data_IF_717001561295
#
_entry.id   IF_717001561295
#
_cell.length_a   1.000
_cell.length_b   1.000
_cell.length_c   1.000
_cell.angle_alpha   90.00
_cell.angle_beta   90.00
_cell.angle_gamma   90.00
#
_symmetry.space_group_name_H-M   'P 1'
#
loop_
_entity.id
_entity.type
_entity.pdbx_description
1 polymer ?
#
# COMPACT_ATOMS: atom_id res chain seq x y z
N UNK A 1 -20.21 -4.55 10.58
CA UNK A 1 -19.61 -4.83 9.15
C UNK A 1 -19.36 -5.96 8.62
N UNK A 2 -20.45 -6.07 7.97
CA UNK A 2 -20.14 -7.89 7.25
C UNK A 2 -19.63 -8.08 6.00
N UNK A 3 -17.70 -7.78 6.23
CA UNK A 3 -16.81 -8.14 4.72
C UNK A 3 -16.86 -9.57 4.75
N UNK A 4 -16.40 -9.91 3.06
CA UNK A 4 -16.81 -11.50 2.47
C UNK A 4 -15.38 -11.13 1.80
N UNK A 5 -15.03 -12.88 1.65
CA UNK A 5 -13.80 -12.99 0.84
C UNK A 5 -13.31 -11.95 -0.40
N UNK A 6 -14.43 -11.17 -1.12
CA UNK A 6 -14.14 -10.68 -2.01
C UNK A 6 -13.83 -9.60 -1.70
N UNK A 7 -13.52 -8.62 -0.43
CA UNK A 7 -13.29 -7.59 -0.14
C UNK A 7 -12.41 -7.09 -0.26
N UNK A 8 -11.98 -5.76 -0.36
CA UNK A 8 -10.77 -5.24 -0.21
C UNK A 8 -10.50 -3.85 0.40
N UNK A 9 -9.50 -3.04 0.52
CA UNK A 9 -9.29 -2.37 0.93
C UNK A 9 -10.22 -0.66 0.26
N UNK A 10 -10.58 -1.47 -1.22
CA UNK A 10 -11.39 -0.76 -2.25
C UNK A 10 -13.44 -0.82 -2.05
N UNK A 11 -13.15 -2.01 -1.40
CA UNK A 11 -14.51 -1.66 -0.55
C UNK A 11 -14.81 -1.32 0.63
N UNK A 12 -13.77 -0.97 1.28
CA UNK A 12 -14.23 -0.29 2.69
C UNK A 12 -13.97 0.80 2.25
N UNK A 13 -13.19 1.33 1.86
CA UNK A 13 -13.28 2.88 1.11
C UNK A 13 -14.63 3.14 0.84
N UNK A 14 -14.93 2.46 -0.15
CA UNK A 14 -16.24 2.73 -0.68
C UNK A 14 -17.60 2.60 0.20
N UNK A 15 -17.41 2.04 1.14
CA UNK A 15 -18.56 1.58 2.35
C UNK A 15 -18.77 2.74 3.27
N UNK A 16 -17.13 3.33 3.49
CA UNK A 16 -16.77 4.71 4.23
C UNK A 16 -17.43 5.98 3.85
N UNK A 17 -17.11 6.35 2.41
CA UNK A 17 -17.87 6.82 1.63
C UNK A 17 -19.39 7.10 1.58
N UNK A 18 -19.73 5.82 1.72
CA UNK A 18 -21.40 5.77 1.39
C UNK A 18 -22.15 6.15 2.69
N UNK A 19 -21.38 5.79 3.88
CA UNK A 19 -21.93 5.70 5.57
C UNK A 19 -21.88 7.31 5.79
N UNK A 20 -20.75 8.20 4.71
CA UNK A 20 -20.43 9.32 5.37
C UNK A 20 -21.18 10.36 4.16
N UNK A 21 -22.03 9.66 3.55
CA UNK A 21 -22.50 10.90 2.44
C UNK A 21 -21.48 11.41 1.76
N UNK A 22 -20.61 10.95 1.72
CA UNK A 22 -19.11 11.89 0.56
C UNK A 22 -19.89 11.65 -0.80
N UNK A 23 -19.88 13.08 -1.83
CA UNK A 23 -20.26 12.89 -3.36
C UNK A 23 -19.67 12.06 -3.74
N UNK A 24 -20.02 10.48 -4.35
CA UNK A 24 -18.92 10.11 -5.58
C UNK A 24 -18.46 10.15 -6.92
N UNK A 25 -19.44 11.55 -7.29
CA UNK A 25 -19.38 11.98 -8.29
C UNK A 25 -18.77 13.13 -9.07
N UNK A 26 -18.34 13.73 -7.88
CA UNK A 26 -18.33 15.87 -8.24
C UNK A 26 -16.37 15.53 -8.34
N UNK A 27 -15.85 15.74 -9.21
CA UNK A 27 -14.39 16.17 -9.27
C UNK A 27 -14.18 17.58 -10.04
N UNK A 28 -13.85 17.75 -9.61
CA UNK A 28 -13.21 19.55 -10.13
C UNK A 28 -12.06 19.81 -11.00
N UNK A 29 -11.43 20.27 -11.77
CA UNK A 29 -10.14 20.49 -12.09
C UNK A 29 -9.69 21.79 -12.03
N UNK A 30 -9.00 21.88 -11.26
CA UNK A 30 -8.31 23.75 -10.82
C UNK A 30 -6.83 23.36 -11.28
N UNK A 31 -7.14 24.97 -11.90
CA UNK A 31 -5.44 25.11 -12.23
C UNK A 31 -5.47 26.75 -11.43
N UNK A 32 -4.52 26.37 -10.52
CA UNK A 32 -4.57 27.70 -9.39
C UNK A 32 -5.49 27.42 -8.05
N UNK A 33 -5.97 28.96 -8.21
CA UNK A 33 -7.30 29.05 -7.53
C UNK A 33 -8.67 29.02 -8.07
N UNK A 34 -8.68 28.86 -9.17
CA UNK A 34 -9.95 29.00 -10.09
C UNK A 34 -10.09 26.69 -10.61
N UNK A 35 -11.60 27.41 -10.76
CA UNK A 35 -12.20 25.51 -11.12
C UNK A 35 -12.24 26.07 -12.59
N UNK A 36 -11.69 24.93 -12.79
CA UNK A 36 -12.06 24.79 -14.74
C UNK A 36 -13.11 24.22 -15.01
N UNK A 37 -14.52 24.25 -15.11
CA UNK A 37 -15.85 24.14 -15.53
C UNK A 37 -15.62 23.88 -17.32
N UNK A 38 -14.56 23.50 -18.02
CA UNK A 38 -14.28 23.09 -19.39
C UNK A 38 -13.93 24.08 -20.84
N UNK A 39 -13.30 25.53 -19.58
CA UNK A 39 -12.68 26.86 -20.31
C UNK A 39 -10.99 26.12 -20.46
N UNK A 40 -9.93 25.37 -21.34
CA UNK A 40 -8.87 25.62 -20.69
C UNK A 40 -7.82 26.37 -21.00
N UNK A 41 -8.56 27.55 -21.64
CA UNK A 41 -7.73 28.45 -22.66
C UNK A 41 -6.69 29.16 -21.62
N UNK A 42 -6.58 29.07 -20.69
CA UNK A 42 -5.70 29.23 -19.38
C UNK A 42 -4.34 28.64 -19.37
N UNK A 43 -4.40 27.37 -19.90
CA UNK A 43 -3.69 25.93 -19.50
C UNK A 43 -2.51 26.27 -20.97
N UNK A 44 -1.43 26.39 -20.04
CA UNK A 44 -0.28 25.35 -21.18
C UNK A 44 -0.24 24.59 -21.39
N UNK A 45 0.71 24.24 -22.42
CA UNK A 45 0.65 22.97 -22.34
C UNK A 45 1.47 21.97 -21.27
N UNK A 46 2.12 22.62 -20.60
CA UNK A 46 3.50 22.16 -19.89
C UNK A 46 3.04 22.70 -18.22
N UNK A 47 1.96 23.20 -17.90
CA UNK A 47 1.45 23.42 -16.64
C UNK A 47 0.46 22.33 -15.86
N UNK A 48 1.19 22.31 -14.55
CA UNK A 48 0.62 21.05 -13.96
C UNK A 48 -0.73 21.59 -13.43
N UNK A 49 -1.97 21.27 -13.94
CA UNK A 49 -3.61 20.52 -13.90
C UNK A 49 -3.48 20.33 -12.71
N UNK A 50 -4.18 20.53 -11.48
CA UNK A 50 -4.30 19.62 -10.56
C UNK A 50 -6.01 19.64 -9.85
N UNK A 51 -6.21 17.57 -10.10
CA UNK A 51 -7.35 17.43 -10.02
C UNK A 51 -8.15 17.39 -8.64
N UNK A 52 -8.87 18.46 -7.56
CA UNK A 52 -9.00 18.56 -6.87
C UNK A 52 -10.54 18.73 -7.01
N UNK A 53 -11.16 17.70 -5.91
CA UNK A 53 -12.59 17.57 -5.97
C UNK A 53 -12.84 18.23 -4.61
N UNK A 54 -13.59 19.65 -4.97
CA UNK A 54 -13.60 20.67 -3.90
C UNK A 54 -14.23 20.74 -2.63
N UNK A 55 -13.52 21.57 -1.75
CA UNK A 55 -13.57 21.67 -0.66
C UNK A 55 -13.45 20.62 0.60
N UNK A 56 -12.77 19.58 0.48
CA UNK A 56 -12.74 18.89 1.29
C UNK A 56 -11.11 18.31 2.13
N UNK A 57 -10.97 18.69 3.29
CA UNK A 57 -9.78 18.09 3.90
C UNK A 57 -9.56 16.82 3.81
N UNK A 58 -8.81 16.15 3.91
CA UNK A 58 -8.36 14.68 3.79
C UNK A 58 -7.36 14.14 5.10
N UNK A 59 -8.31 12.84 5.74
CA UNK A 59 -7.45 12.29 6.15
C UNK A 59 -6.79 11.41 6.14
N UNK A 60 -5.37 12.36 5.45
CA UNK A 60 -4.33 11.25 5.26
C UNK A 60 -3.78 10.24 6.00
N UNK A 61 -3.88 8.64 5.68
CA UNK A 61 -2.95 7.71 6.08
C UNK A 61 -1.98 7.20 5.50
N UNK A 62 -0.63 7.87 5.64
CA UNK A 62 0.68 7.45 5.06
C UNK A 62 1.63 6.72 5.77
N UNK A 63 0.58 5.30 4.82
CA UNK A 63 2.44 4.08 5.48
C UNK A 63 3.89 5.00 5.24
N UNK A 64 4.35 4.56 6.19
CA UNK A 64 5.72 5.26 6.06
C UNK A 64 6.52 4.00 6.20
N UNK A 65 7.23 3.95 5.55
CA UNK A 65 8.55 2.85 5.67
C UNK A 65 9.22 3.46 6.69
N UNK A 66 9.32 2.75 7.89
CA UNK A 66 10.48 2.41 8.86
C UNK A 66 11.45 1.84 8.50
N UNK A 67 12.91 2.56 8.62
CA UNK A 67 14.23 2.08 8.00
C UNK A 67 14.48 1.11 9.15
N UNK A 68 13.94 -0.27 8.11
CA UNK A 68 14.64 -1.66 9.16
C UNK A 68 15.88 -1.43 10.11
N UNK A 69 15.80 -1.06 11.27
CA UNK A 69 17.18 -1.62 12.32
C UNK A 69 17.44 -2.82 12.12
N UNK A 70 18.85 -2.82 11.39
CA UNK A 70 19.57 -4.41 11.52
C UNK A 70 19.49 -5.34 12.53
N UNK A 71 18.55 -4.74 13.63
CA UNK A 71 18.07 -5.81 14.52
C UNK A 71 16.86 -6.48 14.75
N UNK A 72 15.92 -5.80 13.66
CA UNK A 72 14.66 -7.28 12.69
C UNK A 72 14.65 -7.90 12.03
N UNK A 73 15.96 -8.19 11.85
CA UNK A 73 15.99 -9.50 10.98
C UNK A 73 15.16 -10.58 11.86
N UNK A 74 14.21 -11.53 11.66
CA UNK A 74 13.51 -12.03 12.48
C UNK A 74 14.42 -13.24 11.80
N UNK A 75 15.52 -13.71 12.38
CA UNK A 75 16.62 -14.14 12.49
C UNK A 75 16.26 -16.06 11.94
N UNK A 76 15.64 -16.03 11.07
CA UNK A 76 15.60 -17.62 10.36
C UNK A 76 16.91 -18.23 11.02
N UNK A 77 17.23 -18.84 11.94
CA UNK A 77 18.25 -19.85 12.09
C UNK A 77 18.73 -20.81 11.72
N UNK A 78 17.99 -20.98 10.39
CA UNK A 78 18.35 -21.33 8.92
C UNK A 78 19.48 -21.54 8.61
N UNK A 79 20.48 -22.69 7.65
CA UNK A 79 22.00 -21.84 7.28
C UNK A 79 21.31 -21.49 6.45
N UNK A 80 21.90 -20.55 5.66
CA UNK A 80 22.72 -19.45 4.57
C UNK A 80 21.63 -20.36 3.32
N UNK A 81 21.60 -21.28 3.21
CA UNK A 81 21.21 -22.17 1.57
C UNK A 81 21.29 -23.82 2.53
N UNK A 82 19.64 -24.24 2.74
CA UNK A 82 19.50 -25.50 3.22
C UNK A 82 18.80 -26.60 2.43
N UNK A 83 19.17 -28.00 2.09
CA UNK A 83 18.17 -28.49 0.80
C UNK A 83 17.14 -29.16 1.46
N UNK A 84 15.99 -28.93 0.73
CA UNK A 84 14.84 -29.70 1.41
C UNK A 84 14.37 -31.08 0.59
N UNK A 85 14.05 -32.00 1.14
CA UNK A 85 14.03 -32.92 0.73
C UNK A 85 14.91 -33.73 -0.21
N UNK A 86 14.71 -35.34 -0.22
CA UNK A 86 15.92 -35.98 -0.77
C UNK A 86 17.11 -36.15 0.45
N UNK A 87 17.15 -37.59 0.78
CA UNK A 87 18.22 -37.84 1.14
C UNK A 87 18.79 -38.63 0.41
N UNK A 88 18.55 -38.71 -1.00
CA UNK A 88 19.56 -39.15 -2.05
C UNK A 88 20.16 -38.08 -3.23
N UNK A 89 20.36 -36.89 -2.44
CA UNK A 89 20.35 -35.67 -3.19
C UNK A 89 21.56 -35.45 -4.05
N UNK A 90 21.71 -35.82 -5.40
CA UNK A 90 23.09 -35.84 -6.28
C UNK A 90 24.16 -35.06 -5.52
N UNK A 91 25.64 -35.71 -5.66
CA UNK A 91 26.58 -34.81 -4.97
C UNK A 91 27.55 -33.56 -6.00
N UNK A 92 26.89 -33.59 -7.08
CA UNK A 92 26.55 -32.44 -8.24
C UNK A 92 25.63 -30.77 -7.62
N UNK A 93 24.31 -31.64 -6.98
CA UNK A 93 23.71 -30.36 -6.26
C UNK A 93 24.37 -29.81 -5.07
N UNK A 94 25.04 -30.80 -4.64
CA UNK A 94 25.80 -30.42 -2.81
C UNK A 94 26.94 -29.57 -3.18
N UNK A 95 27.67 -30.45 -4.02
CA UNK A 95 28.75 -29.12 -4.53
C UNK A 95 28.46 -27.92 -4.91
N UNK A 96 27.65 -27.77 -5.97
CA UNK A 96 27.05 -26.69 -6.40
C UNK A 96 26.84 -25.43 -4.97
N UNK A 97 25.68 -25.87 -3.77
CA UNK A 97 25.42 -25.68 -2.87
C UNK A 97 26.40 -24.75 -1.66
N UNK A 98 27.42 -26.05 -1.84
CA UNK A 98 28.90 -25.22 -0.96
C UNK A 98 29.56 -24.46 -1.99
N UNK A 99 29.77 -23.95 -3.40
CA UNK A 99 29.85 -23.46 -3.94
C UNK A 99 29.37 -21.70 -3.79
N UNK A 100 28.16 -22.16 -3.94
CA UNK A 100 27.40 -20.41 -4.07
C UNK A 100 27.52 -19.85 -2.55
N UNK A 101 27.31 -21.27 -1.22
CA UNK A 101 27.53 -20.18 -0.06
C UNK A 101 28.92 -19.97 0.54
N UNK A 102 29.90 -20.54 -0.22
CA UNK A 102 31.12 -19.75 -0.21
C UNK A 102 31.40 -18.63 -0.89
N UNK A 103 30.87 -18.55 -2.00
CA UNK A 103 30.68 -17.20 -2.86
C UNK A 103 29.90 -16.11 -1.89
N UNK A 104 28.44 -16.60 -1.51
CA UNK A 104 27.86 -15.29 -0.47
C UNK A 104 28.46 -14.88 0.66
N UNK A 105 29.37 -15.85 1.16
CA UNK A 105 30.06 -15.95 2.56
C UNK A 105 31.64 -14.54 2.25
N UNK A 106 32.08 -15.18 0.56
CA UNK A 106 32.76 -13.86 0.07
C UNK A 106 32.58 -12.40 -0.24
N UNK A 107 31.00 -12.25 -0.21
CA UNK A 107 30.56 -10.86 -0.55
C UNK A 107 30.31 -11.08 -2.50
N UNK A 108 30.03 -11.94 -2.71
CA UNK A 108 29.58 -12.11 -4.11
C UNK A 108 28.55 -12.61 -4.38
N UNK A 109 27.45 -11.52 -4.17
CA UNK A 109 25.77 -11.12 -3.91
C UNK A 109 25.54 -11.96 -5.60
N UNK A 110 23.96 -12.66 -5.06
CA UNK A 110 23.49 -13.36 -6.44
C UNK A 110 22.63 -12.11 -7.42
N UNK A 111 22.65 -12.57 -8.26
CA UNK A 111 22.43 -11.27 -9.28
C UNK A 111 20.72 -11.44 -9.75
N UNK A 112 19.87 -10.27 -9.83
CA UNK A 112 18.22 -10.38 -10.45
C UNK A 112 18.18 -10.42 -12.12
N UNK A 113 17.56 -11.70 -12.54
CA UNK A 113 17.13 -11.57 -13.64
C UNK A 113 15.92 -11.03 -14.07
N UNK A 114 16.29 -9.87 -14.89
CA UNK A 114 15.27 -8.93 -15.67
C UNK A 114 13.97 -9.63 -16.11
N UNK A 115 13.92 -10.47 -17.18
CA UNK A 115 13.10 -11.23 -17.64
C UNK A 115 12.16 -11.89 -16.79
N UNK A 116 10.95 -12.39 -17.65
CA UNK A 116 10.08 -13.36 -17.08
C UNK A 116 9.26 -12.16 -15.68
N UNK A 117 8.43 -13.11 -15.17
CA UNK A 117 7.06 -12.92 -14.90
C UNK A 117 7.34 -12.71 -13.39
N UNK A 118 8.26 -13.27 -13.10
CA UNK A 118 8.57 -14.01 -11.62
C UNK A 118 10.36 -13.42 -11.07
N UNK A 119 10.47 -13.81 -9.40
CA UNK A 119 11.28 -13.64 -9.15
C UNK A 119 12.61 -14.61 -9.99
N UNK A 120 13.75 -14.32 -10.03
CA UNK A 120 14.32 -15.19 -10.71
C UNK A 120 16.30 -14.80 -10.43
N UNK A 121 16.97 -15.41 -10.31
CA UNK A 121 18.29 -15.26 -9.50
C UNK A 121 19.37 -16.05 -10.07
N UNK A 122 20.39 -15.12 -10.58
CA UNK A 122 21.47 -15.62 -10.75
C UNK A 122 22.29 -16.14 -9.72
N UNK A 123 22.77 -17.39 -8.96
CA UNK A 123 23.77 -17.43 -8.22
C UNK A 123 25.31 -17.36 -8.87
N UNK A 124 26.07 -17.35 -8.28
CA UNK A 124 27.21 -16.99 -8.18
C UNK A 124 29.08 -17.99 -7.78
N UNK A 125 29.83 -18.16 -8.22
CA UNK A 125 30.69 -18.99 -7.49
C UNK A 125 31.71 -17.06 -7.26
N UNK A 126 32.92 -17.83 -6.30
CA UNK A 126 33.92 -17.06 -5.50
C UNK A 126 34.70 -16.14 -7.08
N UNK A 127 34.76 -16.86 -8.03
CA UNK A 127 35.14 -16.16 -9.36
C UNK A 127 34.08 -15.60 -10.18
N UNK A 128 32.90 -15.67 -9.96
CA UNK A 128 31.96 -14.12 -10.70
C UNK A 128 31.35 -15.17 -11.67
N UNK A 129 31.19 -16.39 -11.69
CA UNK A 129 30.40 -17.29 -12.96
C UNK A 129 29.14 -17.50 -12.33
N UNK A 130 28.30 -17.55 -13.24
CA UNK A 130 27.16 -18.02 -13.09
C UNK A 130 26.67 -19.47 -12.89
N UNK A 131 26.66 -20.01 -11.80
CA UNK A 131 26.52 -21.50 -11.55
C UNK A 131 25.35 -22.29 -11.14
N UNK A 132 24.18 -21.24 -10.89
CA UNK A 132 23.03 -21.82 -10.48
C UNK A 132 21.79 -20.84 -10.64
N UNK A 133 20.50 -20.64 -11.40
CA UNK A 133 19.64 -19.88 -11.46
C UNK A 133 18.70 -20.52 -10.22
N UNK A 134 17.81 -19.91 -9.21
CA UNK A 134 17.42 -19.80 -7.86
C UNK A 134 16.01 -18.60 -8.50
N UNK A 135 14.93 -19.51 -8.33
CA UNK A 135 13.43 -18.97 -8.52
C UNK A 135 12.77 -18.78 -6.92
N UNK A 136 12.18 -18.40 -6.33
CA UNK A 136 12.00 -18.41 -5.21
C UNK A 136 10.28 -18.57 -5.10
N UNK A 137 9.70 -19.67 -4.42
CA UNK A 137 8.13 -19.94 -4.68
C UNK A 137 7.62 -18.76 -4.41
N UNK A 138 7.58 -17.81 -3.34
CA UNK A 138 6.73 -16.94 -3.29
C UNK A 138 6.91 -15.49 -3.78
N UNK A 139 7.73 -15.60 -4.76
CA UNK A 139 8.30 -15.00 -5.85
C UNK A 139 7.48 -15.12 -7.27
N UNK A 140 6.96 -16.12 -7.30
CA UNK A 140 6.32 -16.55 -8.72
C UNK A 140 5.24 -15.58 -9.00
N UNK A 141 4.76 -15.53 -10.11
CA UNK A 141 3.42 -14.58 -10.93
C UNK A 141 2.30 -14.93 -10.23
N UNK A 142 1.69 -13.87 -9.59
CA UNK A 142 0.87 -14.02 -8.65
C UNK A 142 1.03 -14.30 -7.10
N UNK A 143 2.60 -14.74 -7.20
CA UNK A 143 2.82 -14.82 -5.42
C UNK A 143 3.07 -13.69 -4.09
N UNK A 144 3.06 -13.42 -3.36
CA UNK A 144 2.71 -12.43 -2.79
C UNK A 144 3.96 -11.53 -2.77
N UNK A 145 5.50 -12.25 -2.44
CA UNK A 145 6.59 -10.93 -2.65
C UNK A 145 7.18 -10.97 -4.24
N UNK A 146 6.17 -11.24 -5.15
CA UNK A 146 6.33 -11.09 -6.57
C UNK A 146 7.13 -9.58 -7.24
N UNK A 147 8.68 -9.78 -7.33
CA UNK A 147 9.51 -8.33 -7.66
C UNK A 147 8.65 -7.74 -8.63
N UNK A 148 8.39 -8.21 -9.18
CA UNK A 148 7.80 -7.56 -10.85
C UNK A 148 6.41 -7.07 -10.80
N UNK A 149 5.54 -6.66 -9.91
CA UNK A 149 4.23 -6.18 -9.55
C UNK A 149 2.97 -7.44 -9.86
N UNK A 150 3.07 -8.63 -10.47
CA UNK A 150 2.45 -9.69 -10.58
C UNK A 150 2.02 -10.33 -9.21
N UNK A 151 1.41 -9.02 -8.20
CA UNK A 151 0.96 -10.20 -6.77
C UNK A 151 -0.30 -9.97 -6.77
N UNK A 152 -1.06 -10.43 -6.14
CA UNK A 152 -2.52 -10.55 -5.77
C UNK A 152 -2.92 -11.83 -5.69
N UNK A 153 -2.14 -13.17 -5.26
CA UNK A 153 -2.95 -13.84 -4.61
C UNK A 153 -2.09 -14.96 -3.74
N UNK A 154 -2.48 -15.77 -2.59
CA UNK A 154 -1.97 -16.61 -1.48
C UNK A 154 -1.47 -17.59 -2.12
N UNK A 155 -0.49 -17.88 -1.59
CA UNK A 155 0.39 -18.90 -1.81
C UNK A 155 -0.94 -20.42 -1.87
N UNK A 156 -0.94 -21.45 -2.69
CA UNK A 156 -1.71 -22.44 -3.08
C UNK A 156 -3.11 -21.74 -3.56
N UNK A 157 -3.07 -20.48 -4.38
CA UNK A 157 -4.30 -20.20 -5.09
C UNK A 157 -4.47 -20.03 -6.33
N UNK A 158 -5.75 -20.76 -7.46
CA UNK A 158 -5.06 -20.62 -8.80
C UNK A 158 -3.73 -20.00 -9.53
N UNK A 159 -3.05 -20.15 -10.04
CA UNK A 159 -2.03 -19.46 -10.30
C UNK A 159 -2.29 -18.96 -12.01
N UNK A 160 -1.42 -18.62 -12.63
CA UNK A 160 -1.33 -17.84 -14.58
C UNK A 160 -2.25 -19.22 -15.22
N UNK A 161 -1.62 -20.56 -15.09
CA UNK A 161 -2.23 -22.00 -15.34
C UNK A 161 -3.58 -22.59 -14.34
N UNK A 162 -4.38 -22.36 -14.74
CA UNK A 162 -5.74 -22.51 -13.75
C UNK A 162 -5.08 -24.16 -13.48
N UNK A 163 -4.99 -25.29 -14.01
CA UNK A 163 -4.43 -26.21 -13.47
C UNK A 163 -3.18 -26.48 -12.35
N UNK A 164 -2.32 -24.97 -11.96
CA UNK A 164 -0.99 -24.78 -11.26
C UNK A 164 -1.58 -24.35 -9.98
N UNK A 165 -1.33 -24.42 -9.17
CA UNK A 165 -1.40 -23.13 -7.66
C UNK A 165 -0.12 -22.73 -7.74
N UNK A 166 -0.30 -20.86 -7.34
CA UNK A 166 0.77 -20.22 -6.89
C UNK A 166 1.41 -21.24 -6.08
N UNK A 167 3.05 -20.43 -6.04
CA UNK A 167 4.63 -21.76 -5.39
C UNK A 167 4.58 -22.84 -5.34
N UNK A 168 3.69 -23.25 -6.48
CA UNK A 168 4.06 -25.00 -6.55
C UNK A 168 5.36 -25.14 -7.62
N UNK A 169 5.41 -24.11 -8.60
CA UNK A 169 6.06 -24.44 -9.81
C UNK A 169 7.50 -25.47 -9.54
N UNK A 170 7.65 -25.03 -8.33
CA UNK A 170 9.60 -25.40 -7.78
C UNK A 170 9.19 -26.78 -7.54
N UNK A 171 8.48 -27.38 -7.17
CA UNK A 171 7.68 -28.93 -7.13
C UNK A 171 8.04 -29.37 -8.65
N UNK A 172 7.37 -28.41 -8.99
CA UNK A 172 7.40 -29.20 -10.85
C UNK A 172 8.43 -29.37 -11.44
N UNK A 173 9.23 -28.43 -11.14
CA UNK A 173 10.98 -28.05 -11.72
C UNK A 173 11.53 -29.27 -11.12
N UNK A 174 11.49 -30.06 -9.66
CA UNK A 174 12.16 -30.73 -9.51
C UNK A 174 11.83 -32.16 -9.79
N UNK A 175 10.27 -32.57 -9.95
CA UNK A 175 10.02 -33.52 -10.66
C UNK A 175 10.08 -33.78 -11.94
N UNK A 176 10.27 -32.86 -12.57
CA UNK A 176 10.88 -32.65 -14.01
C UNK A 176 12.25 -33.46 -14.19
N UNK A 177 12.94 -32.82 -13.17
CA UNK A 177 14.37 -33.19 -13.07
C UNK A 177 14.65 -34.61 -13.00
N UNK A 178 13.55 -35.06 -11.46
CA UNK A 178 13.69 -36.48 -10.87
C UNK A 178 13.08 -37.11 -12.34
N UNK A 179 11.99 -36.86 -13.05
CA UNK A 179 11.35 -37.66 -14.07
C UNK A 179 12.54 -37.83 -15.40
N UNK A 180 13.87 -37.04 -15.65
CA UNK A 180 14.22 -37.24 -16.68
C UNK A 180 15.50 -38.35 -16.49
N UNK A 181 14.73 -39.64 -16.87
CA UNK A 181 15.27 -40.95 -16.70
C UNK A 181 16.85 -40.89 -17.97
N UNK A 182 17.80 -41.09 -16.96
CA UNK A 182 19.08 -41.11 -18.07
C UNK A 182 19.59 -39.59 -18.42
N UNK A 183 19.35 -38.52 -17.68
CA UNK A 183 19.07 -37.00 -18.53
C UNK A 183 19.10 -37.05 -19.80
N UNK A 184 17.94 -38.06 -20.44
CA UNK A 184 17.56 -38.13 -21.85
C UNK A 184 17.04 -36.54 -22.58
N UNK A 185 16.51 -36.13 -21.93
CA UNK A 185 15.86 -33.94 -21.59
C UNK A 185 17.24 -33.27 -21.99
N UNK A 186 17.73 -33.80 -20.56
CA UNK A 186 18.96 -32.99 -20.46
C UNK A 186 18.34 -31.61 -19.37
N UNK A 187 17.23 -31.97 -19.00
CA UNK A 187 16.93 -31.21 -17.65
C UNK A 187 18.31 -30.92 -17.03
N UNK A 188 18.19 -29.90 -16.22
CA UNK A 188 19.35 -29.56 -15.79
C UNK A 188 19.02 -30.21 -13.82
N UNK A 189 20.35 -30.11 -13.37
CA UNK A 189 19.87 -30.83 -11.67
C UNK A 189 19.67 -29.64 -11.13
N UNK A 190 18.08 -29.86 -10.82
CA UNK A 190 17.38 -29.39 -9.49
C UNK A 190 17.04 -29.67 -8.53
N UNK A 191 16.81 -28.81 -7.54
CA UNK A 191 16.64 -29.50 -6.27
C UNK A 191 15.86 -28.24 -5.17
N UNK A 192 14.97 -28.50 -4.37
CA UNK A 192 14.30 -27.67 -3.55
C UNK A 192 15.43 -27.43 -2.11
N UNK A 193 15.37 -25.88 -1.98
CA UNK A 193 16.49 -25.25 -1.18
C UNK A 193 15.77 -24.23 -0.59
N UNK A 194 15.90 -24.15 1.02
CA UNK A 194 15.57 -22.86 1.55
C UNK A 194 16.53 -22.25 1.65
N UNK A 195 16.55 -20.90 1.27
CA UNK A 195 17.78 -19.43 1.50
C UNK A 195 17.42 -18.44 1.84
N UNK A 196 18.43 -18.17 2.27
CA UNK A 196 18.38 -16.70 3.46
C UNK A 196 19.10 -15.56 2.45
N UNK A 197 18.67 -14.62 1.77
CA UNK A 197 19.49 -13.82 1.28
C UNK A 197 18.71 -12.47 1.37
N UNK A 198 19.53 -11.28 1.58
CA UNK A 198 18.55 -9.50 1.48
C UNK A 198 18.16 -9.21 -0.09
N UNK A 199 18.17 -10.53 -1.08
CA UNK A 199 18.76 -9.93 -2.56
C UNK A 199 17.17 -10.03 -2.63
N UNK A 200 16.73 -11.62 -2.02
CA UNK A 200 15.24 -11.53 -2.65
C UNK A 200 13.97 -10.46 -2.18
N UNK A 201 13.18 -10.51 -2.77
CA UNK A 201 11.96 -9.27 -2.41
C UNK A 201 10.86 -9.84 -1.42
N UNK A 202 11.37 -9.65 0.26
CA UNK A 202 10.85 -9.83 1.29
C UNK A 202 9.96 -8.76 1.27
N UNK A 203 8.68 -8.80 1.00
CA UNK A 203 7.66 -7.52 1.43
C UNK A 203 8.09 -7.18 2.89
N UNK A 204 8.66 -6.14 3.53
CA UNK A 204 9.20 -5.76 4.69
C UNK A 204 7.94 -5.70 5.63
N UNK A 205 7.91 -5.94 6.53
CA UNK A 205 6.64 -5.78 7.78
C UNK A 205 6.53 -3.94 7.55
N UNK A 206 5.51 -3.63 7.40
CA UNK A 206 5.08 -2.53 7.44
C UNK A 206 4.51 -2.21 9.09
N UNK A 207 5.34 -0.78 9.50
CA UNK A 207 4.52 -0.68 10.52
C UNK A 207 4.06 0.67 10.85
N UNK A 208 3.00 0.65 10.76
CA UNK A 208 1.94 2.00 11.11
C UNK A 208 2.34 3.24 11.70
N UNK A 209 3.37 4.23 11.19
CA UNK A 209 3.69 5.06 12.06
C UNK A 209 3.07 6.42 11.42
N UNK A 210 3.13 7.84 12.75
CA UNK A 210 2.75 9.40 12.14
C UNK A 210 0.71 8.60 11.83
N UNK A 211 0.13 8.22 13.06
CA UNK A 211 -1.07 8.60 12.93
C UNK A 211 -1.80 9.17 13.71
N UNK A 212 -1.11 10.34 13.96
CA UNK A 212 -1.35 11.76 14.59
C UNK A 212 -2.72 12.57 13.91
N UNK A 213 -3.28 12.13 13.17
CA UNK A 213 -4.54 12.50 12.20
C UNK A 213 -5.21 11.71 12.35
N UNK A 214 -5.41 10.55 13.01
CA UNK A 214 -6.00 9.76 13.23
C UNK A 214 -7.78 10.13 14.42
N UNK A 215 -8.66 9.72 14.66
CA UNK A 215 -9.96 10.35 15.23
C UNK A 215 -10.27 11.61 15.09
N UNK A 216 -10.63 12.19 13.82
CA UNK A 216 -11.16 13.31 13.49
C UNK A 216 -12.27 14.08 14.46
N UNK A 217 -12.37 15.01 14.35
CA UNK A 217 -13.89 16.11 15.49
C UNK A 217 -14.31 16.08 14.22
N UNK A 218 -14.45 16.09 12.89
CA UNK A 218 -15.43 16.52 12.14
C UNK A 218 -15.13 14.81 10.51
N UNK A 219 -15.81 14.51 10.16
CA UNK A 219 -15.42 13.56 9.44
C UNK A 219 -15.42 13.89 7.99
N UNK A 220 -14.51 13.31 7.31
CA UNK A 220 -14.24 13.91 5.85
C UNK A 220 -14.17 12.63 4.91
N UNK A 221 -14.04 13.39 3.65
CA UNK A 221 -13.52 12.00 2.40
C UNK A 221 -11.88 11.35 3.03
N UNK A 222 -12.45 10.03 3.10
CA UNK A 222 -11.13 9.25 3.78
C UNK A 222 -10.04 9.02 2.53
N UNK A 223 -9.39 9.10 2.95
CA UNK A 223 -7.98 9.30 1.82
C UNK A 223 -6.94 8.48 2.27
N UNK A 224 -6.92 7.40 1.77
CA UNK A 224 -5.55 6.29 2.14
C UNK A 224 -4.74 6.44 0.79
N UNK A 225 -3.09 6.74 1.20
CA UNK A 225 -2.69 7.05 0.30
C UNK A 225 -1.93 6.19 -0.39
N UNK A 226 -1.81 4.99 0.17
CA UNK A 226 -1.44 3.45 -0.13
C UNK A 226 -2.62 3.01 -0.76
N UNK A 227 -4.27 3.75 -1.14
CA UNK A 227 -4.90 2.73 -1.74
C UNK A 227 -4.80 2.96 -3.65
N UNK A 228 -3.45 3.24 -3.88
CA UNK A 228 -3.44 3.33 -5.27
C UNK A 228 -2.29 2.00 -5.48
N UNK A 229 -2.14 1.26 -4.35
CA UNK A 229 -1.04 -0.21 -4.45
C UNK A 229 -1.56 -0.83 -4.76
N UNK A 230 -0.67 -1.77 -5.81
CA UNK A 230 -1.43 -3.33 -6.55
C UNK A 230 -1.82 -4.07 -4.85
N UNK A 231 -1.49 -4.10 -3.85
CA UNK A 231 -1.70 -4.83 -2.54
C UNK A 231 -3.28 -4.48 -2.53
N UNK A 232 -3.48 -3.20 -2.29
CA UNK A 232 -4.84 -2.64 -1.76
C UNK A 232 -6.30 -3.24 -2.50
N UNK A 233 -5.72 -3.94 -3.69
CA UNK A 233 -6.68 -4.73 -4.58
C UNK A 233 -6.78 -6.00 -4.36
N UNK A 234 -5.61 -6.59 -3.37
CA UNK A 234 -6.15 -7.85 -2.86
C UNK A 234 -7.05 -8.11 -1.89
N UNK A 235 -7.82 -9.17 -2.32
CA UNK A 235 -8.57 -9.49 -0.95
C UNK A 235 -8.35 -9.72 0.04
N UNK A 236 -9.22 -9.45 1.26
CA UNK A 236 -8.45 -9.70 2.92
C UNK A 236 -8.60 -11.37 2.75
N UNK A 237 -7.48 -11.69 3.89
CA UNK A 237 -7.79 -13.03 3.61
C UNK A 237 -8.32 -13.41 5.21
N UNK A 238 -8.50 -14.57 5.68
CA UNK A 238 -9.73 -15.22 6.54
C UNK A 238 -9.55 -14.58 7.94
N UNK A 239 -7.93 -14.65 7.84
CA UNK A 239 -7.52 -14.60 9.37
C UNK A 239 -7.45 -12.94 9.45
N UNK A 240 -7.58 -11.68 8.74
CA UNK A 240 -7.95 -10.29 8.24
C UNK A 240 -9.23 -10.25 8.58
N UNK A 241 -9.84 -10.95 7.72
CA UNK A 241 -11.42 -10.85 8.25
C UNK A 241 -11.92 -11.43 9.74
N UNK A 242 -11.23 -12.47 10.22
CA UNK A 242 -11.59 -12.25 11.90
C UNK A 242 -10.94 -11.73 12.81
N UNK A 243 -9.90 -11.03 12.48
CA UNK A 243 -9.32 -10.03 13.00
C UNK A 243 -10.30 -9.18 13.13
N UNK A 244 -10.73 -8.38 12.17
CA UNK A 244 -11.58 -7.02 11.50
C UNK A 244 -12.74 -7.29 11.99
N UNK A 245 -13.90 -8.59 12.31
CA UNK A 245 -14.82 -9.15 12.86
C UNK A 245 -14.60 -9.15 14.44
N UNK A 246 -13.53 -9.41 15.24
CA UNK A 246 -13.41 -9.31 16.29
C UNK A 246 -13.20 -7.94 16.93
N UNK A 247 -12.81 -6.83 16.27
CA UNK A 247 -12.75 -5.36 16.50
C UNK A 247 -13.97 -4.97 17.86
N UNK A 248 -13.98 -4.54 18.40
CA UNK A 248 -15.05 -3.76 19.34
C UNK A 248 -14.65 -2.55 19.65
N UNK A 249 -15.28 -1.87 19.36
CA UNK A 249 -15.41 -0.01 19.08
C UNK A 249 -16.08 0.51 20.36
N UNK A 250 -16.25 -0.19 21.35
CA UNK A 250 -17.03 0.01 22.27
C UNK A 250 -15.91 -0.05 23.55
N UNK A 251 -15.55 -1.49 23.59
CA UNK A 251 -14.08 -1.58 24.60
C UNK A 251 -12.72 -0.56 24.14
N UNK A 252 -12.52 -0.03 23.02
CA UNK A 252 -11.64 0.31 22.61
C UNK A 252 -11.82 1.55 22.64
N UNK A 253 -12.82 2.18 23.00
CA UNK A 253 -13.65 3.67 23.06
C UNK A 253 -13.34 3.56 24.93
N UNK A 254 -14.04 2.36 25.59
CA UNK A 254 -13.96 2.50 26.95
C UNK A 254 -11.63 2.92 27.68
N UNK A 255 -11.88 1.98 26.80
CA UNK A 255 -9.83 2.00 26.98
C UNK A 255 -9.31 3.22 26.29
N UNK A 256 -9.57 3.72 25.55
CA UNK A 256 -8.87 5.70 25.23
C UNK A 256 -9.35 6.56 26.23
N UNK A 257 -10.59 6.08 26.60
CA UNK A 257 -11.28 7.46 27.74
C UNK A 257 -10.49 7.34 29.21
N UNK A 258 -10.12 5.90 29.73
CA UNK A 258 -9.62 5.39 30.49
C UNK A 258 -8.30 6.14 30.25
N UNK A 259 -7.38 5.65 29.46
CA UNK A 259 -5.63 5.64 29.32
C UNK A 259 -5.48 7.38 28.84
N UNK A 260 -6.49 8.09 28.42
CA UNK A 260 -6.37 9.23 28.08
C UNK A 260 -7.75 10.26 28.55
N UNK A 261 -7.68 11.00 29.56
CA UNK A 261 -8.75 11.43 30.25
C UNK A 261 -8.94 12.69 29.64
N UNK A 262 -8.06 13.44 29.30
CA UNK A 262 -7.72 14.43 28.33
C UNK A 262 -8.61 14.85 26.91
N UNK A 263 -8.63 12.99 26.21
CA UNK A 263 -9.40 13.29 24.73
C UNK A 263 -10.64 13.81 24.88
N UNK A 264 -11.08 14.21 23.84
CA UNK A 264 -12.42 15.19 23.43
C UNK A 264 -13.20 13.92 23.02
N UNK A 265 -14.09 14.07 24.20
CA UNK A 265 -15.63 12.87 24.08
C UNK A 265 -16.02 13.27 22.57
N UNK A 266 -16.14 13.54 21.44
CA UNK A 266 -16.39 13.86 19.90
C UNK A 266 -14.96 13.13 19.69
N UNK A 267 -13.92 13.46 19.86
CA UNK A 267 -12.38 11.87 19.50
C UNK A 267 -12.85 10.51 19.43
N UNK A 268 -14.28 10.13 20.71
CA UNK A 268 -14.26 8.87 20.90
C UNK A 268 -15.59 8.32 20.88
N UNK A 269 -16.81 9.17 20.12
CA UNK A 269 -18.05 9.00 20.06
C UNK A 269 -18.07 8.29 18.96
N UNK A 270 -19.20 7.24 18.80
CA UNK A 270 -19.40 6.24 17.49
C UNK A 270 -20.33 7.20 16.64
N UNK A 271 -20.16 7.44 15.49
CA UNK A 271 -20.84 7.77 14.47
C UNK A 271 -21.68 6.88 13.99
N UNK A 272 -23.23 7.29 13.99
CA UNK A 272 -24.51 6.72 13.96
C UNK A 272 -25.28 6.94 12.63
N UNK A 273 -24.34 7.91 11.87
CA UNK A 273 -24.98 7.66 10.71
C UNK A 273 -26.03 8.56 10.18
N UNK A 274 -26.80 9.07 9.58
CA UNK A 274 -27.75 10.11 9.53
C UNK A 274 -29.25 10.07 10.66
N UNK A 275 -28.69 9.61 11.64
CA UNK A 275 -29.85 9.61 12.89
C UNK A 275 -29.58 10.59 13.97
N UNK A 276 -27.74 11.21 13.87
CA UNK A 276 -27.51 11.93 14.44
C UNK A 276 -28.23 13.54 14.08
N UNK A 277 -28.78 14.21 14.47
CA UNK A 277 -29.33 15.58 14.85
C UNK A 277 -28.02 16.70 14.70
N UNK A 278 -27.38 17.51 14.00
CA UNK A 278 -26.59 18.30 14.36
C UNK A 278 -26.28 18.99 16.04
N UNK A 279 -25.01 19.14 16.70
CA UNK A 279 -25.12 19.11 18.03
C UNK A 279 -25.40 21.08 17.51
N UNK A 280 -25.72 21.71 19.25
CA UNK A 280 -25.74 23.16 19.12
C UNK A 280 -24.88 23.88 18.38
N UNK A 281 -24.04 23.40 18.68
CA UNK A 281 -22.13 23.97 18.14
C UNK A 281 -22.29 23.58 16.37
N UNK A 282 -22.78 22.40 16.37
CA UNK A 282 -22.27 22.41 14.62
C UNK A 282 -23.25 23.32 13.93
N UNK A 283 -24.34 23.43 14.42
CA UNK A 283 -25.76 24.07 13.71
C UNK A 283 -25.04 25.60 13.77
N UNK A 284 -24.52 26.06 14.88
CA UNK A 284 -24.00 27.81 14.59
C UNK A 284 -22.90 27.51 13.99
N UNK A 285 -21.80 26.64 14.23
CA UNK A 285 -20.41 26.31 12.64
C UNK A 285 -21.06 26.03 11.41
N UNK A 286 -21.91 25.76 11.31
CA UNK A 286 -22.64 25.82 10.00
C UNK A 286 -23.61 27.41 9.27
N UNK A 287 -24.19 27.83 10.38
CA UNK A 287 -24.75 29.46 10.47
C UNK A 287 -23.55 30.40 9.99
N UNK A 288 -22.36 29.81 10.47
CA UNK A 288 -21.15 31.40 10.35
C UNK A 288 -20.84 31.08 9.38
N UNK A 289 -20.53 29.21 8.73
CA UNK A 289 -19.52 29.34 7.75
C UNK A 289 -20.51 29.65 6.99
N UNK A 290 -21.77 29.86 6.37
CA UNK A 290 -22.86 29.96 5.57
C UNK A 290 -22.63 31.76 5.47
N UNK A 291 -22.84 32.64 6.69
CA UNK A 291 -22.66 33.93 6.32
C UNK A 291 -21.51 34.31 6.40
N UNK A 292 -20.64 33.50 6.59
CA UNK A 292 -19.07 34.02 5.74
C UNK A 292 -18.97 33.85 4.15
N UNK A 293 -19.77 32.68 3.98
CA UNK A 293 -19.65 32.40 2.41
C UNK A 293 -20.57 33.63 1.91
N UNK A 294 -21.59 34.01 2.37
CA UNK A 294 -22.27 35.07 1.88
C UNK A 294 -22.22 36.34 1.73
N UNK A 295 -20.81 36.74 2.64
CA UNK A 295 -20.18 37.75 3.25
C UNK A 295 -19.22 38.26 1.48
N UNK A 296 -19.74 39.09 0.77
CA UNK A 296 -19.15 39.71 0.34
C UNK A 296 -18.85 41.09 1.05
N UNK A 297 -16.97 41.29 0.72
CA UNK A 297 -16.39 42.87 1.19
C UNK A 297 -16.95 43.66 0.02
N UNK A 298 -17.33 44.99 1.18
CA UNK A 298 -17.43 46.24 1.11
C UNK A 298 -16.86 46.36 -0.19
N UNK A 299 -17.15 46.44 -1.30
CA UNK A 299 -16.00 47.22 -2.27
C UNK A 299 -16.45 48.88 -2.54
N UNK A 300 -15.59 49.49 -1.67
CA UNK A 300 -15.70 51.37 -1.37
C UNK A 300 -15.07 51.26 -2.92
N UNK A 301 -16.01 52.09 -3.53
CA UNK A 301 -16.27 52.84 -4.84
C UNK A 301 -14.90 53.82 -5.18
N UNK A 302 -13.91 53.42 -6.19
CA UNK A 302 -12.85 54.49 -6.00
C UNK A 302 -12.86 55.96 -5.39
N UNK A 303 -14.16 56.36 -5.67
CA UNK A 303 -14.50 57.90 -5.06
C UNK A 303 -14.19 58.19 -3.76
N UNK A 304 -14.97 56.59 -2.85
CA UNK A 304 -14.82 56.61 -1.40
C UNK A 304 -13.48 56.58 -0.95
N UNK A 305 -12.60 55.94 -1.48
CA UNK A 305 -11.09 55.47 -1.20
C UNK A 305 -10.53 57.15 -1.43
N UNK A 306 -10.95 58.23 -2.47
CA UNK A 306 -10.17 59.35 -2.87
C UNK A 306 -10.62 60.64 -1.52
N UNK A 307 -11.86 60.21 -0.92
CA UNK A 307 -12.50 61.18 0.45
C UNK A 307 -11.74 60.75 1.01
N UNK A 308 -11.27 58.71 1.48
CA UNK A 308 -10.86 58.56 2.69
C UNK A 308 -8.81 59.06 2.89
N UNK A 309 -8.68 59.19 1.85
CA UNK A 309 -6.94 59.74 1.83
C UNK A 309 -6.92 60.99 1.40
N UNK A 310 -7.79 61.91 1.36
CA UNK A 310 -7.39 63.47 1.42
C UNK A 310 -7.23 63.88 0.26
N UNK A 311 -7.24 63.49 -1.00
CA UNK A 311 -6.38 63.99 -2.11
C UNK A 311 -7.42 64.77 -2.53
N UNK A 312 -7.12 66.24 -2.63
CA UNK A 312 -7.78 67.59 -2.87
C UNK A 312 -7.31 67.50 -4.55
N UNK A 313 -8.29 67.17 -5.83
CA UNK A 313 -7.76 67.20 -7.12
C UNK A 313 -7.88 68.76 -7.27
N UNK A 314 -7.07 69.74 -7.37
CA UNK A 314 -6.67 71.03 -7.77
C UNK A 314 -6.54 70.76 -9.33
N UNK A 315 -8.06 71.21 -10.12
CA UNK A 315 -7.31 71.56 -11.80
C UNK A 315 -7.04 73.50 -11.54
N UNK A 316 -6.09 73.13 -12.65
CA UNK A 316 -5.69 74.35 -13.44
C UNK A 316 -5.32 75.35 -12.58
#
# INVERSE_FOLDING_TARGET
MDLDRGDNAHTVKRWLQLELNVPTGETSLMFGHRVLENDLSSIRSDSPVLLTRNSINRSCSTLCLCPISKDFEQKDCSGLVEMLGCSSSCDRVKRLVEDVVTAIRSRVDPVPISSGLGGSYYFRNVIGDRVAIVKPTDEEPFAPNNPKGFVGRALGQLGLKKSVRVGETGFREVAAYLLDHDNFANVPATALVKITHSIFNINCPLFPIDHGMCLPENLEDPYFEWIHWAQASIPFSEEELEYIRNLDPGKDVMMLRRELPMIREMLTREFRGMEEEPSQLEVVCVEVRKRVAEWEPFSATAEQEATILGYSTGNA
#
